data_IF_396742216311
#
_entry.id   IF_396742216311
#
_cell.length_a   1.000
_cell.length_b   1.000
_cell.length_c   1.000
_cell.angle_alpha   90.00
_cell.angle_beta   90.00
_cell.angle_gamma   90.00
#
_symmetry.space_group_name_H-M   'P 1'
#
loop_
_entity.id
_entity.type
_entity.pdbx_description
1 polymer ?
#
# COMPACT_ATOMS: atom_id res chain seq x y z
N UNK A 1 -1.63 2.18 -23.91
CA UNK A 1 -2.82 2.75 -23.60
C UNK A 1 -2.72 2.97 -21.71
N UNK A 2 -3.00 4.16 -20.92
CA UNK A 2 -2.68 4.23 -19.87
C UNK A 2 -3.91 4.17 -19.27
N UNK A 3 -4.12 2.22 -19.11
CA UNK A 3 -5.50 1.83 -18.43
C UNK A 3 -4.56 1.18 -16.72
N UNK A 4 -5.75 2.04 -15.88
CA UNK A 4 -5.61 1.80 -14.58
C UNK A 4 -6.27 0.62 -14.75
N UNK A 5 -5.14 -0.47 -13.63
CA UNK A 5 -5.41 -2.20 -13.80
C UNK A 5 -5.83 -2.47 -12.56
N UNK A 6 -5.17 -1.66 -11.39
CA UNK A 6 -6.43 -1.69 -9.91
C UNK A 6 -5.84 -0.49 -8.94
N UNK A 7 -7.12 -0.48 -8.08
CA UNK A 7 -6.45 0.32 -7.07
C UNK A 7 -6.68 -0.04 -5.82
N UNK A 8 -6.19 0.48 -4.90
CA UNK A 8 -5.71 0.18 -3.35
C UNK A 8 -6.23 0.75 -2.41
N UNK A 9 -7.64 0.27 -2.60
CA UNK A 9 -8.21 1.34 -1.17
C UNK A 9 -8.18 0.84 0.36
N UNK A 10 -7.56 1.54 0.78
CA UNK A 10 -7.59 1.36 2.87
C UNK A 10 -7.15 2.79 3.37
N UNK A 11 -6.40 3.34 2.67
CA UNK A 11 -5.48 4.59 3.59
C UNK A 11 -6.89 5.60 3.63
N UNK A 12 -6.83 6.29 4.90
CA UNK A 12 -7.63 7.15 5.07
C UNK A 12 -6.92 9.08 5.37
N UNK A 13 -5.94 8.65 5.16
CA UNK A 13 -4.99 10.23 4.19
C UNK A 13 -3.99 10.01 2.79
N UNK A 14 -3.49 10.89 3.30
CA UNK A 14 -2.47 10.94 1.98
C UNK A 14 -1.20 9.85 2.00
N UNK A 15 -0.71 8.94 0.74
CA UNK A 15 -0.27 8.34 0.65
C UNK A 15 1.28 8.45 0.25
N UNK A 16 2.08 8.63 1.31
CA UNK A 16 3.41 9.62 1.24
C UNK A 16 4.62 9.00 0.42
N UNK A 17 4.39 6.80 0.63
CA UNK A 17 5.46 6.42 0.37
C UNK A 17 4.99 5.36 -0.67
N UNK A 18 5.68 4.71 -1.99
CA UNK A 18 5.26 3.23 -1.83
C UNK A 18 6.76 2.35 -2.29
N UNK A 19 6.37 1.34 -2.66
CA UNK A 19 7.60 0.40 -2.79
C UNK A 19 6.86 -1.12 -2.77
N UNK A 20 8.16 -1.71 -4.08
CA UNK A 20 7.67 -2.89 -4.05
C UNK A 20 8.50 -3.53 -3.75
N UNK A 21 8.13 -5.06 -3.23
CA UNK A 21 9.27 -6.38 -2.91
C UNK A 21 10.03 -6.58 -4.00
N UNK A 22 11.07 -6.84 -3.21
CA UNK A 22 11.87 -7.86 -4.46
C UNK A 22 11.71 -8.86 -5.20
N UNK A 23 10.38 -9.54 -4.95
CA UNK A 23 10.17 -10.42 -5.84
C UNK A 23 8.65 -9.63 -6.29
N UNK A 24 8.71 -8.42 -6.40
CA UNK A 24 6.95 -7.73 -6.90
C UNK A 24 5.66 -8.76 -6.61
N UNK A 25 5.93 -9.58 -5.38
CA UNK A 25 4.67 -10.11 -5.64
C UNK A 25 3.72 -8.97 -4.32
N UNK A 26 4.76 -7.87 -3.70
CA UNK A 26 3.78 -7.26 -2.56
C UNK A 26 4.12 -5.42 -2.42
N UNK A 27 3.37 -5.13 -2.65
CA UNK A 27 3.14 -3.42 -2.80
C UNK A 27 3.54 -2.82 -0.88
N UNK A 28 4.20 -2.33 -0.45
CA UNK A 28 4.23 -1.38 0.71
C UNK A 28 3.87 -0.01 0.38
N UNK A 29 2.71 0.76 1.39
CA UNK A 29 2.50 2.13 0.73
C UNK A 29 2.38 2.63 2.70
N UNK A 30 3.23 3.67 2.65
CA UNK A 30 2.95 4.07 3.85
C UNK A 30 2.14 5.99 3.82
N UNK A 31 1.55 6.43 5.02
CA UNK A 31 0.69 7.16 4.78
C UNK A 31 0.88 8.14 6.04
N UNK A 32 0.05 9.30 5.40
CA UNK A 32 -0.06 10.09 7.05
C UNK A 32 -1.17 9.89 7.89
N UNK A 33 -1.70 8.99 7.46
CA UNK A 33 -2.70 8.06 8.33
C UNK A 33 -2.39 7.44 9.74
N UNK A 34 -0.71 7.43 9.68
CA UNK A 34 0.16 6.84 10.51
C UNK A 34 0.23 5.49 10.30
N UNK A 35 -0.13 4.69 9.51
CA UNK A 35 0.09 3.34 8.58
C UNK A 35 0.83 3.05 7.69
N UNK A 36 1.21 1.75 7.88
CA UNK A 36 1.86 1.06 6.73
C UNK A 36 1.05 -0.05 6.22
N UNK A 37 0.67 0.16 5.30
CA UNK A 37 -0.15 -1.06 4.54
C UNK A 37 0.52 -2.05 3.28
N UNK A 38 0.37 -3.17 3.46
CA UNK A 38 0.95 -4.23 2.53
C UNK A 38 -0.02 -4.82 1.67
N UNK A 39 0.03 -5.26 0.57
CA UNK A 39 -0.72 -5.80 -0.54
C UNK A 39 -0.17 -6.69 -1.59
N UNK A 40 -1.39 -7.75 -1.77
CA UNK A 40 -0.39 -8.34 -2.67
C UNK A 40 -1.06 -7.95 -4.44
N UNK A 41 0.04 -7.47 -4.55
CA UNK A 41 0.60 -7.00 -6.04
C UNK A 41 0.09 -7.28 -7.13
N UNK A 42 -0.70 -8.87 -6.89
CA UNK A 42 -1.38 -9.57 -8.30
C UNK A 42 -3.05 -9.63 -8.27
N UNK A 43 -3.46 -9.32 -6.84
CA UNK A 43 -4.99 -9.10 -6.07
C UNK A 43 -5.39 -7.51 -6.50
N UNK A 44 -4.49 -7.02 -6.08
CA UNK A 44 -4.80 -5.96 -5.45
C UNK A 44 -5.33 -5.87 -3.88
N UNK A 45 -5.00 -6.76 -3.21
CA UNK A 45 -6.06 -6.77 -1.75
C UNK A 45 -4.96 -6.24 -0.69
N UNK A 46 -5.44 -5.80 0.40
CA UNK A 46 -4.60 -5.75 1.23
C UNK A 46 -4.32 -7.01 2.35
N UNK A 47 -2.78 -7.07 2.52
CA UNK A 47 -2.42 -8.70 3.50
C UNK A 47 -2.32 -8.04 4.41
N UNK A 48 -2.01 -6.85 4.88
CA UNK A 48 -1.66 -5.95 6.56
C UNK A 48 -1.85 -4.86 6.14
N UNK A 49 -2.16 -4.57 7.37
CA UNK A 49 -1.83 -2.76 8.24
C UNK A 49 -1.06 -3.24 9.41
N UNK A 50 -0.14 -1.96 9.30
CA UNK A 50 1.12 -2.04 10.54
C UNK A 50 0.72 -0.80 11.15
N UNK A 51 0.49 -0.50 12.70
CA UNK A 51 0.44 0.72 12.84
C UNK A 51 1.50 1.30 14.22
N UNK A 52 1.45 2.61 14.34
CA UNK A 52 2.78 2.68 15.13
C UNK A 52 3.64 3.71 14.66
N UNK A 53 3.46 3.99 13.93
CA UNK A 53 3.86 5.17 12.64
C UNK A 53 3.65 6.37 13.42
N UNK A 54 3.36 6.71 14.90
CA UNK A 54 2.91 7.85 15.53
C UNK A 54 4.45 8.97 15.33
N UNK A 55 3.87 10.34 15.50
CA UNK A 55 5.05 10.84 15.65
C UNK A 55 5.20 10.89 17.43
#
# INVERSE_FOLDING_TARGET
TGEELKVLEGHSNYVTSVAFSSDSKQIVSGSNDQTVRVWDASMGKELKELEGHEN
#
